data_IF_927635017034
#
_entry.id   IF_927635017034
#
_cell.length_a   1.000
_cell.length_b   1.000
_cell.length_c   1.000
_cell.angle_alpha   90.00
_cell.angle_beta   90.00
_cell.angle_gamma   90.00
#
_symmetry.space_group_name_H-M   'P 1'
#
loop_
_entity.id
_entity.type
_entity.pdbx_description
1 polymer ?
#
# COMPACT_ATOMS: atom_id res chain seq x y z
N UNK A 1 3.72 3.55 20.72
CA UNK A 1 2.69 3.28 19.20
C UNK A 1 3.50 3.76 17.36
N UNK A 2 3.63 2.80 17.40
CA UNK A 2 3.96 3.11 16.05
C UNK A 2 2.18 3.11 14.86
N UNK A 3 2.49 4.56 14.40
CA UNK A 3 0.69 4.55 13.43
C UNK A 3 0.88 4.28 11.87
N UNK A 4 0.29 3.50 11.58
CA UNK A 4 0.22 3.00 10.46
C UNK A 4 -1.46 3.27 9.82
N UNK A 5 -1.55 3.69 7.81
CA UNK A 5 -2.52 3.46 7.40
C UNK A 5 -3.05 2.16 6.48
N UNK A 6 -3.89 1.80 7.43
CA UNK A 6 -4.61 0.51 6.52
C UNK A 6 -5.12 0.97 4.78
N UNK A 7 -5.08 0.02 4.20
CA UNK A 7 -5.43 0.38 2.62
C UNK A 7 -5.77 -0.91 2.25
N UNK A 8 -6.97 -0.68 1.18
CA UNK A 8 -7.70 -2.33 0.71
C UNK A 8 -7.07 -2.17 -0.70
N UNK A 9 -6.40 -3.39 -1.08
CA UNK A 9 -6.53 -3.62 -2.46
C UNK A 9 -8.01 -4.68 -2.64
N UNK A 10 -8.74 -3.80 -4.36
CA UNK A 10 -10.21 -4.35 -4.08
C UNK A 10 -9.89 -5.17 -5.60
N UNK A 11 -10.82 -6.36 -6.06
CA UNK A 11 -11.11 -6.55 -7.47
C UNK A 11 -12.14 -5.56 -8.45
N UNK A 12 -12.25 -5.08 -9.25
CA UNK A 12 -13.22 -4.14 -9.85
C UNK A 12 -14.62 -4.77 -10.09
N UNK A 13 -14.55 -6.32 -10.25
CA UNK A 13 -15.46 -7.02 -10.20
C UNK A 13 -16.11 -7.14 -8.55
N UNK A 14 -15.33 -6.77 -7.55
CA UNK A 14 -15.95 -6.99 -6.22
C UNK A 14 -15.70 -5.39 -5.33
N UNK A 15 -15.51 -4.24 -5.62
CA UNK A 15 -15.28 -3.10 -4.99
C UNK A 15 -15.83 -2.84 -3.60
N UNK A 16 -16.65 -3.43 -3.44
CA UNK A 16 -17.03 -3.33 -1.62
C UNK A 16 -16.21 -4.91 -0.98
N UNK A 17 -15.63 -5.93 -1.49
CA UNK A 17 -14.96 -6.56 -1.19
C UNK A 17 -13.37 -6.52 -0.99
N UNK A 18 -13.15 -6.78 0.38
CA UNK A 18 -11.39 -6.55 0.22
C UNK A 18 -10.77 -7.14 -0.39
N UNK A 19 -9.83 -7.51 -1.16
CA UNK A 19 -9.05 -9.00 -1.53
C UNK A 19 -7.53 -8.75 -0.82
N UNK A 20 -6.74 -7.68 -0.82
CA UNK A 20 -5.64 -7.74 0.51
C UNK A 20 -5.77 -6.62 1.36
N UNK A 21 -5.18 -6.64 2.48
CA UNK A 21 -4.75 -5.58 3.38
C UNK A 21 -3.54 -5.15 3.22
N UNK A 22 -3.42 -3.80 3.05
CA UNK A 22 -1.95 -3.58 3.58
C UNK A 22 -1.92 -1.98 4.05
N UNK A 23 -0.46 -2.35 4.81
CA UNK A 23 -0.28 -1.73 5.96
C UNK A 23 0.75 -0.27 5.37
N UNK A 24 0.54 0.62 5.54
CA UNK A 24 1.47 1.74 4.80
C UNK A 24 1.96 2.65 5.79
N UNK A 25 3.52 2.82 6.64
CA UNK A 25 3.68 3.92 7.59
C UNK A 25 3.62 5.23 7.02
N UNK A 26 3.70 6.41 8.53
CA UNK A 26 3.46 7.81 8.12
C UNK A 26 4.67 8.25 7.19
N UNK A 27 5.42 7.49 6.59
CA UNK A 27 6.24 7.77 5.43
C UNK A 27 6.32 7.45 4.02
N UNK A 28 5.20 6.37 3.90
CA UNK A 28 4.74 6.02 2.69
C UNK A 28 5.66 4.78 2.68
N UNK A 29 5.92 3.68 3.17
CA UNK A 29 6.97 2.55 3.29
C UNK A 29 5.99 1.86 3.46
N UNK A 30 5.90 0.79 2.43
CA UNK A 30 4.78 -0.50 2.64
C UNK A 30 5.34 -1.55 3.79
N UNK A 31 4.88 -1.66 5.02
CA UNK A 31 5.29 -2.55 6.03
C UNK A 31 4.33 -4.20 5.70
N UNK A 32 3.35 -4.07 5.71
CA UNK A 32 2.87 -5.31 5.47
C UNK A 32 1.61 -5.33 3.98
N UNK A 33 1.33 -6.79 3.37
CA UNK A 33 0.28 -6.89 2.33
C UNK A 33 0.04 -8.45 2.64
N UNK A 34 -1.27 -8.72 3.24
CA UNK A 34 -2.07 -9.80 3.69
C UNK A 34 -3.41 -10.38 2.69
N UNK A 35 -3.30 -11.25 2.57
CA UNK A 35 -4.83 -11.50 1.96
C UNK A 35 -5.80 -12.40 3.51
N UNK A 36 -6.86 -12.38 3.03
CA UNK A 36 -7.71 -13.17 3.69
C UNK A 36 -6.80 -14.67 4.46
N UNK A 37 -7.30 -14.87 6.16
CA UNK A 37 -6.34 -15.35 6.64
C UNK A 37 -5.01 -15.11 6.64
N UNK A 38 -4.27 -14.20 6.76
CA UNK A 38 -3.11 -13.63 6.32
C UNK A 38 -1.96 -14.39 4.89
N UNK A 39 -2.94 -14.85 3.92
CA UNK A 39 -2.34 -15.73 3.11
C UNK A 39 -1.37 -14.90 2.01
N UNK A 40 -0.54 -14.84 1.67
CA UNK A 40 0.64 -14.52 0.84
C UNK A 40 -0.16 -14.02 -0.16
N UNK A 41 0.40 -12.75 -1.03
CA UNK A 41 -0.15 -12.23 -1.96
C UNK A 41 0.17 -13.64 -3.16
N UNK A 42 -0.35 -13.05 -4.32
CA UNK A 42 -0.29 -13.57 -5.73
C UNK A 42 0.64 -12.92 -6.43
N UNK A 43 1.29 -13.55 -7.77
CA UNK A 43 2.02 -12.44 -8.42
C UNK A 43 1.50 -11.26 -9.16
N UNK A 44 0.59 -11.46 -9.03
CA UNK A 44 -0.57 -10.42 -10.24
C UNK A 44 -0.34 -9.01 -8.81
N UNK A 45 -0.69 -9.77 -7.82
CA UNK A 45 -0.91 -8.31 -6.54
C UNK A 45 0.80 -7.92 -6.26
N UNK A 46 1.65 -9.15 -6.19
CA UNK A 46 2.79 -8.90 -6.32
C UNK A 46 3.46 -7.42 -7.08
N UNK A 47 3.00 -7.53 -8.45
CA UNK A 47 3.87 -6.42 -9.63
C UNK A 47 2.61 -5.68 -9.37
N UNK A 48 1.37 -5.52 -9.17
CA UNK A 48 0.55 -4.40 -8.79
C UNK A 48 1.07 -3.48 -7.26
N UNK A 49 1.33 -3.95 -6.64
CA UNK A 49 2.57 -3.23 -5.17
C UNK A 49 3.35 -2.57 -5.36
N UNK A 50 4.31 -3.45 -6.53
CA UNK A 50 5.66 -2.86 -6.80
C UNK A 50 5.69 -1.50 -7.75
N UNK A 51 4.51 -1.14 -8.42
CA UNK A 51 3.92 0.41 -9.01
C UNK A 51 3.46 0.47 -7.93
N UNK A 52 2.75 0.62 -7.23
CA UNK A 52 1.99 1.03 -5.77
C UNK A 52 3.04 1.95 -5.07
N UNK A 53 4.26 0.88 -5.29
CA UNK A 53 5.35 1.41 -3.86
C UNK A 53 6.26 3.01 -4.59
N UNK A 54 6.09 2.94 -6.20
CA UNK A 54 6.68 3.82 -6.93
C UNK A 54 5.94 5.36 -6.51
N UNK A 55 4.24 4.90 -6.89
CA UNK A 55 3.60 6.00 -6.85
C UNK A 55 3.47 6.61 -4.79
N UNK A 56 3.46 5.71 -3.90
CA UNK A 56 3.84 6.30 -2.76
C UNK A 56 5.21 7.29 -2.92
N UNK A 57 6.49 6.63 -3.37
CA UNK A 57 7.64 7.20 -3.32
C UNK A 57 7.28 8.85 -3.74
N UNK A 58 6.51 8.51 -5.03
CA UNK A 58 6.53 9.83 -5.94
C UNK A 58 5.88 11.28 -4.62
N UNK A 59 4.61 10.26 -4.30
CA UNK A 59 3.47 11.09 -3.27
C UNK A 59 4.27 11.97 -2.00
N UNK A 60 5.31 10.85 -1.44
CA UNK A 60 5.79 11.26 0.04
C UNK A 60 7.49 11.78 -0.21
N UNK A 61 7.60 11.67 -1.69
CA UNK A 61 8.72 12.33 -1.95
C UNK A 61 8.57 13.91 -2.23
N UNK A 62 7.81 14.22 -2.91
CA UNK A 62 7.32 15.40 -3.05
C UNK A 62 6.70 16.51 -1.37
N UNK A 63 6.23 15.53 -0.44
CA UNK A 63 6.15 16.05 0.70
C UNK A 63 7.46 16.73 1.44
N UNK A 64 8.37 15.70 1.44
CA UNK A 64 10.08 16.16 1.58
C UNK A 64 10.60 17.33 1.21
N UNK A 65 10.35 17.37 -0.25
CA UNK A 65 10.65 18.71 -1.07
C UNK A 65 10.18 19.89 -0.72
N UNK A 66 8.78 20.05 -0.55
CA UNK A 66 8.47 21.47 -0.44
C UNK A 66 8.61 21.34 1.22
N UNK A 67 9.44 21.02 2.07
CA UNK A 67 9.45 21.28 3.65
C UNK A 67 11.19 21.55 3.98
N UNK A 68 11.95 21.79 2.76
CA UNK A 68 12.83 22.00 2.50
C UNK A 68 13.38 23.40 1.72
N UNK A 69 11.84 23.69 1.14
CA UNK A 69 12.51 25.07 0.21
C UNK A 69 11.41 26.19 0.93
#
# INVERSE_FOLDING_TARGET
NMKLHIMFIRTVEKPDVPFYTVEVDLFGKIVQVRGLRNCKTTPEVDAFMEEYKQHLAAVFGKEKRRKTA
#
